data_IF_862981441156
#
_entry.id   IF_862981441156
#
_cell.length_a   1.000
_cell.length_b   1.000
_cell.length_c   1.000
_cell.angle_alpha   90.00
_cell.angle_beta   90.00
_cell.angle_gamma   90.00
#
_symmetry.space_group_name_H-M   'P 1'
#
loop_
_entity.id
_entity.type
_entity.pdbx_description
1 polymer ?
#
# COMPACT_ATOMS: atom_id res chain seq x y z
N UNK A 1 5.44 -12.63 16.82
CA UNK A 1 4.61 -13.03 18.20
C UNK A 1 4.64 -12.80 19.34
N UNK A 2 6.08 -13.68 19.95
CA UNK A 2 6.43 -13.38 21.38
C UNK A 2 6.09 -11.99 22.15
N UNK A 3 6.52 -10.97 21.31
CA UNK A 3 6.12 -9.52 21.70
C UNK A 3 5.19 -9.40 21.99
N UNK A 4 4.05 -9.65 21.02
CA UNK A 4 2.72 -9.11 21.62
C UNK A 4 1.75 -10.04 22.60
N UNK A 5 2.05 -11.18 22.15
CA UNK A 5 1.38 -12.20 23.29
C UNK A 5 2.00 -12.75 24.29
N UNK A 6 3.27 -12.55 24.36
CA UNK A 6 3.76 -12.72 25.93
C UNK A 6 4.57 -11.52 26.75
N UNK A 7 3.99 -10.73 26.11
CA UNK A 7 4.22 -9.12 26.77
C UNK A 7 6.13 -9.40 26.75
N UNK A 8 6.29 -9.64 26.06
CA UNK A 8 8.36 -9.56 26.14
C UNK A 8 8.77 -8.62 24.63
N UNK A 9 8.97 -7.08 25.19
CA UNK A 9 9.46 -5.97 24.41
C UNK A 9 10.12 -6.21 23.04
N UNK A 10 9.86 -5.97 22.39
CA UNK A 10 11.07 -6.27 21.15
C UNK A 10 10.78 -4.79 20.13
N UNK A 11 12.13 -4.53 19.28
CA UNK A 11 11.81 -3.46 18.18
C UNK A 11 11.56 -4.72 16.95
N UNK A 12 10.87 -4.07 15.97
CA UNK A 12 10.47 -5.07 15.03
C UNK A 12 9.91 -4.22 13.46
N UNK A 13 10.21 -4.01 12.31
CA UNK A 13 9.82 -3.44 10.87
C UNK A 13 8.40 -4.39 11.19
N UNK A 14 7.09 -3.34 11.12
CA UNK A 14 5.69 -3.41 11.28
C UNK A 14 4.93 -2.51 9.84
N UNK A 15 4.42 -2.87 9.73
CA UNK A 15 3.35 -2.29 8.56
C UNK A 15 2.33 -1.76 9.90
N UNK A 16 2.16 -0.25 9.93
CA UNK A 16 1.44 0.43 10.46
C UNK A 16 1.03 1.86 9.76
N UNK A 17 -0.28 2.39 10.27
CA UNK A 17 -0.39 3.54 10.02
C UNK A 17 0.58 4.48 10.00
N UNK A 18 0.99 5.40 9.07
CA UNK A 18 2.01 6.58 9.34
C UNK A 18 1.43 8.04 10.21
N UNK A 19 0.32 7.05 11.54
CA UNK A 19 -0.11 8.25 12.22
C UNK A 19 0.95 8.83 13.03
N UNK A 20 0.92 10.36 12.96
CA UNK A 20 2.22 11.20 13.77
C UNK A 20 2.95 11.62 12.86
N UNK A 21 3.14 10.34 11.27
CA UNK A 21 4.42 11.57 10.70
C UNK A 21 5.59 10.60 11.07
N UNK A 22 5.58 9.27 11.59
CA UNK A 22 6.55 8.74 11.99
C UNK A 22 7.44 8.43 10.89
N UNK A 23 7.36 8.32 9.49
CA UNK A 23 8.06 8.56 8.29
C UNK A 23 7.61 9.85 7.61
N UNK A 24 8.28 10.78 7.89
CA UNK A 24 8.26 12.45 6.69
C UNK A 24 7.74 12.20 5.36
N UNK A 25 6.82 12.56 4.67
CA UNK A 25 6.67 13.28 3.51
C UNK A 25 5.62 11.62 3.04
N UNK A 26 4.91 11.44 3.81
CA UNK A 26 3.89 10.35 4.01
C UNK A 26 2.83 11.00 4.50
N UNK A 27 1.15 10.35 4.15
CA UNK A 27 0.29 11.48 4.65
C UNK A 27 0.18 10.39 6.30
N UNK A 28 -0.87 10.89 7.25
CA UNK A 28 -0.94 10.10 8.33
C UNK A 28 -1.86 8.42 8.01
N UNK A 29 -2.53 8.65 7.09
CA UNK A 29 -3.53 7.44 7.06
C UNK A 29 -2.78 6.48 6.02
N UNK A 30 -1.33 6.88 5.34
CA UNK A 30 -0.40 5.68 4.67
C UNK A 30 -0.14 4.99 5.15
N UNK A 31 -0.34 3.70 5.23
CA UNK A 31 0.53 2.18 5.58
C UNK A 31 2.13 2.70 5.07
N UNK A 32 3.19 2.11 6.00
CA UNK A 32 4.57 2.40 6.20
C UNK A 32 4.90 1.13 6.71
N UNK A 33 5.85 0.34 6.34
CA UNK A 33 6.99 -0.34 6.86
C UNK A 33 7.93 0.35 7.60
N UNK A 34 7.66 0.60 9.09
CA UNK A 34 8.74 1.01 10.16
C UNK A 34 9.46 0.13 11.22
N UNK A 35 10.25 0.60 11.61
CA UNK A 35 10.41 0.18 13.09
C UNK A 35 9.35 1.02 14.04
N UNK A 36 9.16 -0.20 14.88
CA UNK A 36 8.19 -0.14 15.67
C UNK A 36 8.55 -1.11 17.18
N UNK A 37 8.34 -0.10 18.12
CA UNK A 37 8.17 -0.56 19.70
C UNK A 37 7.03 -1.66 19.91
N UNK A 38 7.32 -2.91 19.79
CA UNK A 38 6.21 -3.66 19.88
C UNK A 38 6.15 -4.51 21.37
N UNK A 39 5.02 -4.84 21.87
CA UNK A 39 4.46 -5.38 23.66
C UNK A 39 3.51 -5.95 23.27
N UNK A 40 2.61 -6.01 24.71
CA UNK A 40 1.17 -6.39 24.69
C UNK A 40 0.20 -5.43 24.48
N UNK A 41 0.55 -4.65 24.26
CA UNK A 41 -0.34 -3.12 23.83
C UNK A 41 -0.27 -3.01 22.92
N UNK A 42 1.08 -3.22 21.84
CA UNK A 42 0.49 -3.28 20.22
C UNK A 42 1.81 -2.75 20.15
N UNK A 43 1.89 -1.93 18.35
CA UNK A 43 3.00 -1.80 17.88
C UNK A 43 3.12 -0.57 17.69
N UNK A 44 4.01 0.58 18.20
CA UNK A 44 4.20 1.95 18.24
C UNK A 44 5.20 2.23 17.51
N UNK A 45 5.14 3.09 16.43
CA UNK A 45 6.12 3.36 15.58
C UNK A 45 7.23 4.52 16.08
N UNK A 46 8.57 4.33 15.67
CA UNK A 46 9.23 5.01 16.31
C UNK A 46 9.86 5.49 14.80
N UNK A 47 9.81 7.40 15.35
CA UNK A 47 10.09 8.24 14.18
C UNK A 47 11.75 7.57 13.22
N UNK A 48 10.85 7.84 11.95
CA UNK A 48 12.09 7.49 10.88
C UNK A 48 12.72 9.42 10.64
N UNK A 49 14.32 9.54 9.95
CA UNK A 49 14.67 10.33 9.31
C UNK A 49 14.19 10.29 7.80
N UNK A 50 13.91 11.38 7.20
CA UNK A 50 13.58 11.63 5.70
C UNK A 50 14.23 10.66 4.75
N UNK A 51 13.05 9.52 3.96
CA UNK A 51 13.87 9.03 3.04
C UNK A 51 14.79 9.90 1.97
N UNK A 52 16.05 8.68 2.09
CA UNK A 52 17.11 8.94 0.82
C UNK A 52 16.62 9.55 -0.68
N UNK A 53 16.55 10.40 -1.03
CA UNK A 53 16.18 10.94 -2.48
C UNK A 53 16.56 10.47 -3.56
N UNK A 54 17.33 9.24 -3.83
CA UNK A 54 17.47 8.49 -4.64
C UNK A 54 16.34 7.13 -4.38
N UNK A 55 15.49 7.24 -3.50
CA UNK A 55 13.85 6.29 -3.53
C UNK A 55 12.98 6.70 -3.14
N UNK A 56 12.86 7.96 -2.57
CA UNK A 56 11.88 8.38 -2.14
C UNK A 56 10.39 9.06 -3.57
N UNK A 57 10.72 9.05 -4.41
CA UNK A 57 10.12 9.03 -5.39
C UNK A 57 9.20 8.09 -6.25
N UNK A 58 10.44 6.89 -5.64
CA UNK A 58 9.14 5.25 -6.60
C UNK A 58 8.61 5.28 -5.05
N UNK A 59 8.65 5.30 -3.66
CA UNK A 59 8.42 4.85 -2.90
C UNK A 59 7.07 5.60 -2.51
N UNK A 60 7.23 6.99 -2.77
CA UNK A 60 5.80 7.63 -2.85
C UNK A 60 5.08 7.21 -3.93
N UNK A 61 5.38 6.97 -5.35
CA UNK A 61 4.45 6.71 -6.26
C UNK A 61 3.72 5.55 -6.09
N UNK A 62 4.60 3.90 -5.54
CA UNK A 62 4.34 3.24 -5.02
C UNK A 62 2.87 3.10 -4.38
N UNK A 63 3.30 4.26 -3.07
CA UNK A 63 2.42 4.23 -1.77
C UNK A 63 1.16 4.74 -2.52
N UNK A 64 0.99 5.77 -3.54
CA UNK A 64 -0.25 6.54 -4.34
C UNK A 64 -0.68 5.33 -5.12
N UNK A 65 0.34 4.30 -5.75
CA UNK A 65 -0.66 2.86 -6.71
C UNK A 65 -1.62 1.97 -5.47
N UNK A 66 -1.07 2.02 -4.22
CA UNK A 66 -1.08 1.28 -3.29
C UNK A 66 -2.87 1.83 -3.18
N UNK A 67 -2.92 3.07 -2.66
CA UNK A 67 -4.06 3.96 -2.43
C UNK A 67 -5.28 3.77 -3.00
N UNK A 68 -4.71 4.35 -4.52
CA UNK A 68 -5.38 3.89 -5.47
C UNK A 68 -6.25 2.45 -5.78
N UNK A 69 -5.22 1.67 -6.02
CA UNK A 69 -5.73 0.08 -5.70
C UNK A 69 -6.76 -0.28 -4.90
N UNK A 70 -6.69 -0.01 -3.38
CA UNK A 70 -7.34 -0.36 -2.45
C UNK A 70 -8.44 0.26 -2.72
N UNK A 71 -8.97 1.61 -3.18
CA UNK A 71 -10.33 2.78 -3.41
C UNK A 71 -10.58 1.62 -4.28
N UNK A 72 -9.78 1.67 -5.25
CA UNK A 72 -10.67 0.78 -6.90
C UNK A 72 -11.14 -0.76 -5.96
N UNK A 73 -10.71 -1.33 -5.46
CA UNK A 73 -11.09 -2.68 -5.16
C UNK A 73 -12.33 -2.63 -4.39
N UNK A 74 -12.36 -2.02 -3.41
CA UNK A 74 -13.41 -1.70 -2.30
C UNK A 74 -14.69 -0.88 -2.55
N UNK A 75 -14.92 -0.18 -3.82
CA UNK A 75 -15.51 1.03 -3.96
C UNK A 75 -15.73 1.04 -5.69
N UNK A 76 -14.60 1.15 -6.05
CA UNK A 76 -14.36 1.56 -7.57
C UNK A 76 -15.09 0.91 -8.43
N UNK A 77 -14.44 1.11 -9.79
CA UNK A 77 -15.02 0.75 -11.15
C UNK A 77 -13.64 -0.27 -11.82
N UNK A 78 -14.08 -0.52 -12.94
CA UNK A 78 -13.01 -0.89 -13.94
C UNK A 78 -12.29 0.14 -14.41
N UNK A 79 -12.66 1.06 -14.49
CA UNK A 79 -11.91 2.30 -14.74
C UNK A 79 -10.91 2.76 -13.81
N UNK A 80 -11.56 3.22 -12.79
CA UNK A 80 -10.20 3.47 -11.15
C UNK A 80 -9.46 2.23 -11.12
N UNK A 81 -9.46 0.99 -11.36
CA UNK A 81 -8.47 -0.02 -11.17
C UNK A 81 -7.73 -0.04 -12.31
N UNK A 82 -8.05 0.47 -14.10
CA UNK A 82 -7.36 0.64 -15.03
C UNK A 82 -6.10 1.69 -14.52
N UNK A 83 -6.78 3.15 -14.07
CA UNK A 83 -6.18 4.14 -13.24
C UNK A 83 -5.32 4.06 -12.56
N UNK A 84 -5.65 3.12 -11.46
CA UNK A 84 -4.67 2.53 -10.39
C UNK A 84 -3.25 1.43 -11.01
N UNK A 85 -3.15 1.08 -11.84
CA UNK A 85 -2.71 -0.22 -12.47
C UNK A 85 -1.47 0.82 -13.21
N UNK A 86 -2.11 1.87 -14.18
CA UNK A 86 -1.36 3.24 -14.73
C UNK A 86 -0.51 3.57 -14.15
N UNK A 87 -0.85 4.35 -12.44
CA UNK A 87 -0.01 4.30 -11.85
C UNK A 87 0.96 3.84 -11.42
N UNK A 88 1.24 2.76 -11.06
CA UNK A 88 1.98 1.84 -11.27
C UNK A 88 3.68 1.85 -11.80
N UNK A 89 4.62 1.90 -11.47
CA UNK A 89 6.31 3.05 -11.75
C UNK A 89 6.61 1.64 -12.95
N UNK A 90 6.07 0.80 -13.34
CA UNK A 90 6.65 -0.47 -13.86
C UNK A 90 5.32 -0.62 -15.12
N UNK A 91 4.64 -0.03 -14.98
CA UNK A 91 3.61 0.27 -16.22
C UNK A 91 2.99 1.42 -17.27
N UNK A 92 4.08 0.98 -18.67
CA UNK A 92 4.45 2.05 -18.83
C UNK A 92 3.51 3.09 -19.57
N UNK A 93 2.56 2.46 -20.21
CA UNK A 93 1.31 3.17 -21.14
C UNK A 93 -0.09 2.75 -20.33
N UNK A 94 -1.04 3.68 -20.31
CA UNK A 94 -2.58 3.53 -20.48
C UNK A 94 -2.82 1.91 -21.26
N UNK A 95 -2.71 1.90 -22.20
CA UNK A 95 -2.80 0.88 -22.65
C UNK A 95 -2.12 -0.62 -22.13
N UNK A 96 -0.83 -0.41 -22.01
CA UNK A 96 -0.57 -1.95 -21.10
C UNK A 96 -1.41 -1.66 -20.14
N UNK A 97 -1.74 -1.05 -19.36
CA UNK A 97 -2.58 -0.89 -18.11
C UNK A 97 -4.08 -1.53 -18.20
N UNK A 98 -4.60 -1.17 -19.58
CA UNK A 98 -5.86 -2.06 -19.74
C UNK A 98 -5.83 -3.56 -20.60
N UNK A 99 -4.93 -3.63 -21.05
CA UNK A 99 -4.64 -5.10 -21.33
C UNK A 99 -4.49 -5.87 -20.27
N UNK A 100 -3.44 -5.59 -19.27
CA UNK A 100 -3.18 -6.19 -18.35
C UNK A 100 -4.16 -6.21 -17.21
N UNK A 101 -5.11 -5.06 -16.76
CA UNK A 101 -6.10 -5.31 -16.10
C UNK A 101 -7.01 -6.75 -16.96
N UNK A 102 -7.24 -6.19 -17.99
CA UNK A 102 -8.56 -7.70 -18.81
C UNK A 102 -7.94 -8.89 -18.58
N UNK A 103 -6.60 -9.19 -18.72
CA UNK A 103 -5.89 -11.04 -18.23
C UNK A 103 -6.07 -10.74 -16.99
N UNK A 104 -6.14 -9.83 -15.92
CA UNK A 104 -6.41 -10.52 -14.57
C UNK A 104 -7.48 -10.47 -14.34
N UNK A 105 -8.43 -9.16 -14.74
CA UNK A 105 -10.01 -9.77 -14.89
C UNK A 105 -10.72 -11.31 -15.15
N UNK A 106 -10.01 -11.36 -16.18
CA UNK A 106 -10.10 -12.71 -16.73
C UNK A 106 -10.00 -13.61 -15.85
N UNK A 107 -8.94 -13.96 -15.46
CA UNK A 107 -8.21 -15.12 -14.84
C UNK A 107 -8.96 -15.03 -13.57
N UNK A 108 -9.77 -13.70 -13.08
CA UNK A 108 -10.16 -14.11 -11.81
C UNK A 108 -11.55 -13.41 -11.33
N UNK A 109 -12.18 -13.55 -12.50
CA UNK A 109 -13.73 -13.18 -12.79
C UNK A 109 -14.47 -14.07 -11.62
N UNK A 110 -14.41 -14.97 -11.43
CA UNK A 110 -15.27 -15.57 -10.54
C UNK A 110 -15.33 -14.55 -8.71
N UNK A 111 -14.32 -14.26 -8.39
CA UNK A 111 -13.52 -13.59 -7.89
C UNK A 111 -14.56 -12.41 -7.90
N UNK A 112 -14.69 -11.47 -8.94
CA UNK A 112 -14.48 -10.25 -8.96
C UNK A 112 -16.23 -9.66 -8.53
N UNK A 113 -16.35 -8.63 -8.18
CA UNK A 113 -17.53 -8.26 -8.31
C UNK A 113 -17.52 -7.24 -10.07
N UNK A 114 -19.40 -7.14 -10.15
CA UNK A 114 -19.50 -6.48 -11.46
C UNK A 114 -19.04 -5.27 -12.10
N UNK A 115 -19.46 -4.68 -10.78
CA UNK A 115 -18.36 -3.36 -10.66
C UNK A 115 -17.18 -2.82 -11.71
N UNK A 116 -16.32 -4.45 -11.50
CA UNK A 116 -15.06 -4.67 -11.63
C UNK A 116 -14.82 -5.18 -12.94
N UNK A 117 -16.00 -5.57 -13.88
CA UNK A 117 -16.06 -6.70 -14.54
C UNK A 117 -16.50 -5.63 -15.81
N UNK A 118 -16.73 -4.48 -15.91
CA UNK A 118 -17.60 -3.34 -16.90
C UNK A 118 -17.30 -2.17 -17.14
#
# INVERSE_FOLDING_TARGET
>A
MSAYYNDSPARLPVNVPNTGGALPGFDDDTVVEVWCDVDGSGARPVPQEPLPHAVRGITQTLAEYQRLAAVAAWDGTRADAVRAMAAHPFVPTLAVAEELYDDLAAANRRFLPERLLR
#
